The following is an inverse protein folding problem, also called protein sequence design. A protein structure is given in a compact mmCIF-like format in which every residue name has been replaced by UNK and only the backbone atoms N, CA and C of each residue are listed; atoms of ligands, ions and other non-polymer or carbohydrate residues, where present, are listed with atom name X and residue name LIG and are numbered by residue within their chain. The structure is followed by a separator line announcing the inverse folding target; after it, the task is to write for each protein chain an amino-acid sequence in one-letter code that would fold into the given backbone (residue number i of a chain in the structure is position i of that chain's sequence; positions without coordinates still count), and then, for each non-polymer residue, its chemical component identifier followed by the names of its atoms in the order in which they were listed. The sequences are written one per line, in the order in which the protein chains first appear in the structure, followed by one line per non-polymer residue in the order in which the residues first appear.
data_IF_310606309869
#
_entry.id   IF_310606309869
#
_cell.length_a   1.000
_cell.length_b   1.000
_cell.length_c   1.000
_cell.angle_alpha   90.00
_cell.angle_beta   90.00
_cell.angle_gamma   90.00
#
_symmetry.space_group_name_H-M   'P 1'
#
loop_
_entity.id
_entity.type
_entity.pdbx_description
1 polymer ?
#
# COMPACT_ATOMS: atom_id res chain seq x y z
N UNK A 1 0.52 17.54 0.59
CA UNK A 1 0.07 15.96 0.49
C UNK A 1 -0.92 16.17 -0.29
N UNK A 2 -1.07 15.29 -1.34
CA UNK A 2 -2.14 15.03 -2.10
C UNK A 2 -2.53 13.45 -2.26
N UNK A 3 -2.76 12.92 -0.66
CA UNK A 3 -2.21 12.10 -0.12
C UNK A 3 -3.76 11.76 1.11
N UNK A 4 -4.29 10.72 0.80
CA UNK A 4 -5.54 10.22 1.74
C UNK A 4 -4.93 8.54 2.12
N UNK A 5 -5.43 8.46 3.57
CA UNK A 5 -5.93 7.18 3.99
C UNK A 5 -7.01 7.33 3.73
N UNK A 6 -7.35 6.12 2.49
CA UNK A 6 -8.63 5.82 2.14
C UNK A 6 -9.77 4.73 3.02
N UNK A 7 -8.67 3.81 3.79
CA UNK A 7 -9.78 2.92 4.64
C UNK A 7 -8.37 2.35 5.50
N UNK A 8 -8.95 2.45 6.70
CA UNK A 8 -7.86 1.87 8.11
C UNK A 8 -9.12 0.91 8.72
N UNK A 9 -8.45 -0.23 8.71
CA UNK A 9 -8.76 -1.92 9.39
C UNK A 9 -7.97 -1.95 11.31
N UNK A 10 -8.33 -1.95 11.66
CA UNK A 10 -7.96 -2.89 13.02
C UNK A 10 -7.91 -4.40 12.66
N UNK A 11 -6.86 -5.05 12.84
CA UNK A 11 -6.63 -6.40 12.37
C UNK A 11 -6.53 -6.98 13.98
N UNK A 12 -6.83 -8.33 14.16
CA UNK A 12 -6.15 -9.29 15.03
C UNK A 12 -5.23 -10.84 14.45
N UNK A 13 -3.88 -10.40 14.39
CA UNK A 13 -3.29 -11.19 13.90
C UNK A 13 -1.36 -11.15 13.58
N UNK A 14 -1.10 -11.48 12.69
CA UNK A 14 0.23 -10.54 12.98
C UNK A 14 0.78 -8.87 12.61
N UNK A 15 -0.17 -8.28 12.30
CA UNK A 15 -0.40 -6.73 12.27
C UNK A 15 -1.58 -6.39 13.11
N UNK A 16 -1.39 -5.23 13.69
CA UNK A 16 -2.35 -4.87 14.59
C UNK A 16 -3.45 -3.78 13.71
N UNK A 17 -3.14 -3.23 12.53
CA UNK A 17 -3.90 -2.54 11.49
C UNK A 17 -3.42 -2.77 10.05
N UNK A 18 -4.48 -2.60 9.16
CA UNK A 18 -3.67 -2.36 7.73
C UNK A 18 -4.70 -1.27 7.07
N UNK A 19 -4.23 -0.37 6.26
CA UNK A 19 -4.06 0.63 6.15
C UNK A 19 -4.37 0.89 4.37
N UNK A 20 -4.85 1.11 3.48
CA UNK A 20 -5.30 1.75 2.33
C UNK A 20 -4.75 3.26 2.19
N UNK A 21 -4.13 3.56 0.92
CA UNK A 21 -3.24 4.71 1.31
C UNK A 21 -3.49 5.08 -0.20
N UNK A 22 -4.26 6.03 -1.18
CA UNK A 22 -4.12 6.56 -2.64
C UNK A 22 -3.57 7.94 -2.63
N UNK A 23 -2.23 7.86 -3.28
CA UNK A 23 -1.32 8.64 -3.66
C UNK A 23 -1.32 9.12 -5.32
N UNK A 24 -0.51 9.72 -6.16
CA UNK A 24 -0.51 10.30 -7.31
C UNK A 24 0.84 9.29 -7.97
N UNK A 25 1.67 8.91 -6.51
CA UNK A 25 3.18 8.15 -7.22
C UNK A 25 3.63 7.69 -5.29
N UNK A 26 4.44 6.29 -6.04
CA UNK A 26 5.09 5.76 -5.48
C UNK A 26 6.09 6.77 -4.37
N UNK A 27 6.42 7.63 -4.61
CA UNK A 27 7.49 8.81 -3.87
C UNK A 27 6.52 9.30 -2.57
N UNK A 28 5.46 9.97 -3.12
CA UNK A 28 4.35 10.93 -2.17
C UNK A 28 3.85 9.72 -1.81
N UNK A 29 3.60 8.36 -1.82
CA UNK A 29 2.98 7.62 -0.75
C UNK A 29 4.20 6.92 0.26
N UNK A 30 5.54 7.05 -0.15
CA UNK A 30 6.82 6.34 0.40
C UNK A 30 6.99 7.46 1.57
N UNK A 31 6.87 8.63 1.18
CA UNK A 31 6.96 10.10 2.03
C UNK A 31 5.90 9.99 3.14
N UNK A 32 4.34 9.67 2.63
CA UNK A 32 3.58 9.80 3.87
C UNK A 32 3.60 8.48 4.78
N UNK A 33 3.75 7.53 4.28
CA UNK A 33 4.39 6.09 5.40
C UNK A 33 5.80 6.31 6.27
N UNK A 34 6.68 6.43 5.67
CA UNK A 34 8.08 6.99 6.40
C UNK A 34 7.46 8.31 7.32
N UNK A 35 6.56 9.17 7.07
CA UNK A 35 5.98 10.05 8.12
C UNK A 35 5.50 9.88 9.27
N UNK A 36 4.79 8.98 9.11
CA UNK A 36 4.05 8.23 9.81
C UNK A 36 5.21 7.23 10.70
N UNK A 37 5.38 6.29 10.46
CA UNK A 37 6.57 5.73 11.33
C UNK A 37 7.97 5.99 11.67
N UNK A 38 8.26 7.19 11.04
CA UNK A 38 9.48 8.08 12.06
C UNK A 38 8.68 8.42 13.15
N UNK A 39 7.82 8.60 13.90
CA UNK A 39 7.54 8.64 15.37
C UNK A 39 7.78 7.50 16.34
N UNK A 40 7.78 6.32 15.49
CA UNK A 40 8.48 5.40 16.76
C UNK A 40 7.15 4.35 17.28
N UNK A 41 6.26 5.06 16.98
CA UNK A 41 5.31 4.35 17.44
C UNK A 41 4.25 3.31 16.70
N UNK A 42 5.29 2.87 15.63
CA UNK A 42 4.77 1.50 14.30
C UNK A 42 5.50 0.88 13.40
N UNK A 43 5.72 0.15 13.47
CA UNK A 43 6.61 -0.40 12.21
C UNK A 43 5.44 -0.88 10.85
N UNK A 44 5.95 -0.03 9.78
CA UNK A 44 5.26 -0.76 8.72
C UNK A 44 5.44 -1.52 7.80
N UNK A 45 5.04 -2.46 6.98
CA UNK A 45 5.48 -3.47 5.82
C UNK A 45 3.93 -2.30 4.99
N UNK A 46 4.96 -1.97 3.57
CA UNK A 46 3.94 -1.66 2.55
C UNK A 46 4.15 -2.30 1.44
N UNK A 47 3.03 -2.48 0.68
CA UNK A 47 2.45 -3.33 -0.28
C UNK A 47 1.74 -2.54 -1.45
N UNK A 48 2.56 -2.40 -2.80
CA UNK A 48 1.93 -1.85 -3.62
C UNK A 48 0.58 -2.83 -4.00
N UNK A 49 0.00 -1.66 -4.05
CA UNK A 49 -1.72 -2.51 -5.06
C UNK A 49 -1.53 -2.02 -6.60
N UNK A 50 -1.73 -3.47 -7.29
CA UNK A 50 -1.68 -3.25 -8.65
C UNK A 50 -3.38 -2.73 -9.11
N UNK A 51 -3.72 -2.03 -9.76
CA UNK A 51 -5.13 -1.81 -10.09
C UNK A 51 -5.64 -3.44 -10.59
N UNK A 52 -7.01 -2.90 -10.84
CA UNK A 52 -7.55 -4.58 -11.72
C UNK A 52 -7.39 -5.08 -12.78
N UNK A 53 -7.07 -3.67 -13.77
CA UNK A 53 -7.05 -3.72 -15.20
C UNK A 53 -5.22 -4.24 -14.92
N UNK A 54 -4.44 -3.37 -14.29
CA UNK A 54 -3.13 -4.10 -15.24
C UNK A 54 -2.24 -4.93 -14.43
N UNK A 55 -3.23 -5.70 -13.48
CA UNK A 55 -3.17 -7.15 -12.86
C UNK A 55 -3.25 -7.99 -14.08
N UNK A 56 -4.13 -7.87 -14.94
CA UNK A 56 -4.83 -8.69 -15.18
C UNK A 56 -4.09 -8.70 -16.86
N UNK A 57 -3.54 -7.47 -17.29
CA UNK A 57 -2.56 -7.60 -18.23
C UNK A 57 -1.30 -8.35 -18.03
N UNK A 58 -0.89 -8.10 -16.77
CA UNK A 58 0.34 -8.78 -16.07
C UNK A 58 0.07 -10.70 -15.90
N UNK A 59 -0.96 -11.04 -15.78
CA UNK A 59 -1.66 -12.21 -16.13
C UNK A 59 -1.46 -12.75 -17.95
N UNK A 60 -2.33 -11.66 -19.05
CA UNK A 60 -2.10 -11.78 -20.01
C UNK A 60 -0.42 -12.66 -20.91
N UNK A 61 0.07 -11.90 -19.90
CA UNK A 61 1.72 -11.87 -20.82
C UNK A 61 2.13 -12.79 -20.16
N UNK A 62 1.76 -13.75 -19.40
CA UNK A 62 2.38 -15.17 -18.43
C UNK A 62 2.45 -16.13 -19.44
N UNK A 63 4.14 -16.94 -19.59
CA UNK A 63 4.21 -17.96 -20.72
C UNK A 63 3.16 -18.91 -20.39
N UNK A 64 2.72 -19.46 -21.01
CA UNK A 64 2.01 -21.10 -20.90
C UNK A 64 2.88 -22.26 -20.59
N UNK A 65 2.23 -22.76 -19.51
CA UNK A 65 2.99 -23.94 -18.81
C UNK A 65 3.30 -25.46 -19.89
#
# INVERSE_FOLDING_TARGET
MDSAVDEFYLTFGEYDAVAVIEAPDDETAAQLVLTVSRAGAISSETLKAFPEDEYREVIEGLPEQ
#
